data_IF_330923657534
#
_entry.id   IF_330923657534
#
_cell.length_a   1.000
_cell.length_b   1.000
_cell.length_c   1.000
_cell.angle_alpha   90.00
_cell.angle_beta   90.00
_cell.angle_gamma   90.00
#
_symmetry.space_group_name_H-M   'P 1'
#
loop_
_entity.id
_entity.type
_entity.pdbx_description
1 polymer ?
#
# COMPACT_ATOMS: atom_id res chain seq x y z
N UNK A 1 5.26 2.00 -22.38
CA UNK A 1 3.82 1.95 -22.11
C UNK A 1 3.96 3.08 -20.75
N UNK A 2 2.90 3.56 -21.06
CA UNK A 2 2.26 4.73 -20.57
C UNK A 2 1.34 4.44 -19.11
N UNK A 3 1.45 2.89 -18.60
CA UNK A 3 0.30 2.53 -17.61
C UNK A 3 0.92 2.82 -16.45
N UNK A 4 -0.20 3.50 -15.73
CA UNK A 4 -0.29 4.17 -14.71
C UNK A 4 -1.63 3.36 -13.54
N UNK A 5 -0.71 3.18 -12.11
CA UNK A 5 -1.50 3.35 -11.17
C UNK A 5 -1.94 4.42 -10.30
N UNK A 6 -2.80 4.53 -9.97
CA UNK A 6 -3.21 5.60 -8.96
C UNK A 6 -4.09 5.22 -7.74
N UNK A 7 -3.39 5.13 -6.80
CA UNK A 7 -3.99 5.69 -5.55
C UNK A 7 -4.28 7.16 -4.81
N UNK A 8 -5.61 7.35 -4.29
CA UNK A 8 -5.67 8.69 -3.78
C UNK A 8 -6.56 8.71 -2.39
N UNK A 9 -6.09 9.32 -1.25
CA UNK A 9 -6.44 8.97 0.02
C UNK A 9 -7.37 10.33 0.42
N UNK A 10 -8.03 11.01 0.36
CA UNK A 10 -8.74 12.08 0.54
C UNK A 10 -9.02 11.73 2.81
N UNK A 11 -8.38 12.29 3.54
CA UNK A 11 -8.68 12.24 4.73
C UNK A 11 -9.51 13.20 5.72
N UNK A 12 -10.18 13.25 6.55
CA UNK A 12 -10.57 14.40 7.47
C UNK A 12 -10.88 14.27 8.85
N UNK A 13 -11.06 14.80 9.89
CA UNK A 13 -11.10 14.57 10.99
C UNK A 13 -11.88 13.39 11.63
N UNK A 14 -13.21 12.98 10.49
CA UNK A 14 -13.88 11.94 10.71
C UNK A 14 -14.03 10.55 9.88
N UNK A 15 -13.74 11.12 8.87
CA UNK A 15 -13.46 10.02 7.45
C UNK A 15 -12.88 10.32 6.86
N UNK A 16 -12.26 8.80 5.77
CA UNK A 16 -11.27 8.98 4.84
C UNK A 16 -12.02 8.05 3.77
N UNK A 17 -11.70 8.81 2.31
CA UNK A 17 -12.09 8.28 1.52
C UNK A 17 -10.48 7.55 0.76
N UNK A 18 -10.75 6.79 0.06
CA UNK A 18 -10.04 6.06 -0.77
C UNK A 18 -11.01 5.79 -2.24
N UNK A 19 -9.61 6.26 -3.30
CA UNK A 19 -9.82 5.92 -4.69
C UNK A 19 -8.87 4.81 -5.40
N UNK A 20 -8.98 3.89 -5.88
CA UNK A 20 -8.04 3.09 -6.41
C UNK A 20 -8.20 2.60 -7.49
N UNK A 21 -7.00 2.71 -8.58
CA UNK A 21 -6.61 1.91 -9.30
C UNK A 21 -5.21 1.25 -9.77
N UNK A 22 -5.03 0.05 -9.08
CA UNK A 22 -4.24 -0.71 -9.65
C UNK A 22 -3.52 -1.69 -8.32
N UNK A 23 -2.31 -1.71 -7.94
CA UNK A 23 -2.06 -2.67 -7.05
C UNK A 23 -1.12 -1.46 -6.03
N UNK A 24 -1.06 -0.32 -5.86
CA UNK A 24 -0.64 0.54 -4.52
C UNK A 24 -1.49 0.75 -3.78
N UNK A 25 -1.08 -0.01 -2.45
CA UNK A 25 -1.89 0.34 -1.56
C UNK A 25 -2.02 1.21 -0.57
N UNK A 26 -3.10 1.21 0.02
CA UNK A 26 -3.60 2.35 1.23
C UNK A 26 -3.36 1.33 2.58
N UNK A 27 -2.85 1.84 3.43
CA UNK A 27 -3.01 1.08 5.01
C UNK A 27 -3.31 2.07 6.05
N UNK A 28 -3.86 1.98 7.07
CA UNK A 28 -4.10 2.35 8.56
C UNK A 28 -3.13 1.39 9.61
N UNK A 29 -2.01 1.72 10.21
CA UNK A 29 -1.47 1.71 11.22
C UNK A 29 -1.46 2.28 12.42
N UNK A 30 -2.18 1.54 13.61
CA UNK A 30 -2.57 2.01 14.89
C UNK A 30 -2.22 1.20 15.56
N UNK A 31 -3.01 0.17 15.83
CA UNK A 31 -2.14 -0.98 16.99
C UNK A 31 -1.81 -2.33 16.20
N UNK A 32 -2.37 -2.60 15.10
CA UNK A 32 -1.85 -3.39 14.29
C UNK A 32 -1.97 -2.41 12.58
N UNK A 33 -1.67 -3.16 11.92
CA UNK A 33 -1.34 -3.12 9.87
C UNK A 33 -2.90 -3.17 9.47
N UNK A 34 -3.41 -2.38 8.89
CA UNK A 34 -4.92 -3.15 8.38
C UNK A 34 -4.36 -2.43 7.12
N UNK A 35 -5.00 -3.22 5.95
CA UNK A 35 -4.84 -2.59 4.52
C UNK A 35 -6.19 -2.46 3.97
N UNK A 36 -6.45 -0.77 3.87
CA UNK A 36 -7.26 -0.41 3.19
C UNK A 36 -8.04 -0.62 1.95
N UNK A 37 -7.19 -0.84 0.79
CA UNK A 37 -6.80 -1.46 -0.19
C UNK A 37 -7.41 -2.75 -0.47
N UNK A 38 -7.12 -2.79 -1.96
CA UNK A 38 -7.53 -4.48 -2.72
C UNK A 38 -6.49 -3.93 -3.57
N UNK A 39 -5.83 -5.10 -4.29
CA UNK A 39 -5.15 -5.20 -5.37
C UNK A 39 -5.90 -5.68 -6.50
N UNK A 40 -5.62 -4.41 -7.74
CA UNK A 40 -6.29 -4.90 -8.57
C UNK A 40 -5.54 -5.57 -9.72
N UNK A 41 -5.05 -7.00 -9.60
CA UNK A 41 -4.27 -7.76 -10.24
C UNK A 41 -4.74 -9.50 -10.59
N UNK A 42 -4.22 -9.90 -11.66
CA UNK A 42 -4.87 -11.19 -11.81
C UNK A 42 -5.16 -12.06 -10.42
N UNK A 43 -3.49 -12.05 -9.92
CA UNK A 43 -3.02 -13.10 -8.81
C UNK A 43 -4.22 -12.71 -7.79
N UNK A 44 -4.32 -11.36 -7.39
CA UNK A 44 -5.48 -11.47 -6.84
C UNK A 44 -7.28 -11.60 -7.16
N UNK A 45 -7.13 -11.72 -8.09
CA UNK A 45 -8.34 -11.94 -8.63
C UNK A 45 -8.85 -13.52 -8.47
N UNK A 46 -7.27 -14.45 -8.63
CA UNK A 46 -7.48 -15.77 -8.22
C UNK A 46 -7.48 -16.44 -7.39
N UNK A 47 -7.16 -15.36 -6.09
CA UNK A 47 -7.12 -15.59 -4.93
C UNK A 47 -8.80 -15.48 -4.19
N UNK A 48 -9.06 -14.75 -4.84
CA UNK A 48 -10.91 -14.31 -4.59
C UNK A 48 -11.46 -15.47 -5.35
N UNK A 49 -11.08 -16.07 -6.36
CA UNK A 49 -12.27 -17.24 -7.04
C UNK A 49 -11.80 -18.46 -6.56
N UNK A 50 -10.74 -18.50 -5.21
CA UNK A 50 -9.94 -19.90 -4.92
C UNK A 50 -9.31 -20.51 -5.88
N UNK A 51 -8.53 -19.68 -6.67
CA UNK A 51 -7.89 -20.53 -8.05
C UNK A 51 -6.58 -20.60 -6.99
N UNK A 52 -5.98 -19.75 -6.56
CA UNK A 52 -4.82 -19.37 -5.43
C UNK A 52 -5.13 -19.20 -4.07
N UNK A 53 -4.32 -19.93 -3.16
CA UNK A 53 -3.83 -19.31 -1.76
C UNK A 53 -2.94 -18.09 -1.80
N UNK A 54 -3.27 -17.43 -1.12
CA UNK A 54 -2.78 -15.73 -0.87
C UNK A 54 -0.95 -16.23 -0.77
N UNK A 55 -0.43 -17.31 -0.43
CA UNK A 55 0.71 -17.54 -0.06
C UNK A 55 1.58 -18.20 -1.84
N UNK A 56 0.24 -18.47 -2.02
CA UNK A 56 0.74 -19.15 -3.68
C UNK A 56 1.01 -17.81 -4.20
N UNK A 57 0.09 -16.79 -4.48
CA UNK A 57 -0.11 -15.44 -5.35
C UNK A 57 0.85 -14.61 -5.01
N UNK A 58 1.77 -14.63 -3.98
CA UNK A 58 2.92 -13.83 -3.59
C UNK A 58 4.12 -14.07 -3.84
N UNK A 59 4.09 -15.70 -5.06
CA UNK A 59 5.42 -16.10 -5.71
C UNK A 59 4.89 -15.93 -7.01
N UNK A 60 3.88 -15.95 -7.30
CA UNK A 60 2.92 -16.06 -8.71
C UNK A 60 4.09 -15.54 -9.87
N UNK A 61 4.09 -16.15 -10.80
CA UNK A 61 5.14 -14.91 -11.94
C UNK A 61 4.24 -13.76 -12.59
N UNK A 62 3.10 -13.98 -12.50
CA UNK A 62 1.79 -12.50 -12.48
C UNK A 62 1.48 -12.05 -11.31
N UNK A 63 2.23 -12.09 -10.53
CA UNK A 63 2.23 -11.37 -8.87
C UNK A 63 1.93 -9.83 -9.47
N UNK A 64 2.78 -9.16 -10.33
CA UNK A 64 2.51 -7.56 -11.47
C UNK A 64 1.70 -7.79 -12.33
N UNK A 65 0.75 -8.21 -12.86
CA UNK A 65 -0.13 -8.22 -13.88
C UNK A 65 -1.11 -7.66 -13.57
N UNK A 66 -1.66 -6.14 -14.11
CA UNK A 66 -2.31 -5.66 -13.56
C UNK A 66 -3.94 -5.91 -14.84
N UNK A 67 -5.31 -5.81 -13.56
CA UNK A 67 -6.32 -5.74 -14.02
C UNK A 67 -6.78 -4.87 -15.03
N UNK A 68 -6.25 -3.87 -14.71
CA UNK A 68 -6.63 -2.54 -15.23
C UNK A 68 -5.88 -1.16 -14.62
N UNK A 69 -4.95 -0.65 -15.81
CA UNK A 69 -4.21 0.75 -15.62
C UNK A 69 -4.92 1.77 -16.42
N UNK A 70 -4.35 2.98 -15.30
CA UNK A 70 -5.05 4.44 -16.44
C UNK A 70 -3.72 4.61 -17.48
N UNK A 71 -4.45 4.55 -18.78
CA UNK A 71 -3.95 5.04 -19.90
C UNK A 71 -3.73 3.84 -21.09
N UNK A 72 -3.76 3.03 -20.34
CA UNK A 72 -3.66 1.29 -21.44
C UNK A 72 -5.07 0.99 -21.47
N UNK A 73 -6.51 0.67 -20.51
CA UNK A 73 -7.35 0.50 -20.20
C UNK A 73 -8.40 0.99 -21.53
N UNK A 74 -9.78 0.83 -21.72
CA UNK A 74 -10.02 1.92 -22.54
C UNK A 74 -11.10 2.18 -21.57
N UNK A 75 -11.30 1.50 -20.52
CA UNK A 75 -12.26 2.09 -19.69
C UNK A 75 -11.60 1.71 -18.05
N UNK A 76 -11.76 2.53 -17.31
CA UNK A 76 -11.26 2.49 -15.84
C UNK A 76 -12.38 2.16 -14.79
N UNK A 77 -12.36 1.26 -13.93
CA UNK A 77 -13.47 1.35 -13.10
C UNK A 77 -12.25 1.43 -11.46
N UNK A 78 -12.77 2.91 -10.85
CA UNK A 78 -11.91 2.73 -9.96
C UNK A 78 -12.69 2.06 -8.88
N UNK A 79 -11.83 1.42 -7.80
CA UNK A 79 -12.34 0.94 -6.14
C UNK A 79 -12.32 2.24 -5.20
N UNK A 80 -13.55 2.24 -4.64
CA UNK A 80 -14.11 3.26 -3.54
C UNK A 80 -13.97 2.62 -2.59
N UNK A 81 -13.06 3.03 -1.28
CA UNK A 81 -13.03 2.90 0.26
C UNK A 81 -13.67 3.81 0.83
N UNK A 82 -14.11 3.93 1.82
CA UNK A 82 -14.26 4.96 2.86
C UNK A 82 -14.62 4.29 4.25
N UNK A 83 -13.95 4.69 5.27
CA UNK A 83 -14.26 4.64 6.71
C UNK A 83 -13.99 5.63 7.59
N UNK A 84 -14.33 5.30 9.15
CA UNK A 84 -13.72 6.04 10.02
C UNK A 84 -11.99 6.67 10.32
N UNK A 85 -12.34 7.76 10.42
CA UNK A 85 -11.03 8.19 10.45
C UNK A 85 -10.30 7.98 12.20
N UNK A 86 -9.28 7.14 11.90
CA UNK A 86 -8.51 6.76 13.31
C UNK A 86 -7.58 8.15 13.88
N UNK A 87 -7.93 8.38 15.21
CA UNK A 87 -6.92 9.15 15.83
C UNK A 87 -6.07 8.51 16.28
N UNK A 88 -4.57 9.38 16.31
CA UNK A 88 -3.41 8.75 16.60
C UNK A 88 -3.18 7.24 15.86
N UNK A 89 -3.09 7.26 14.80
CA UNK A 89 -2.84 6.41 13.86
C UNK A 89 -1.70 7.11 12.59
N UNK A 90 -1.25 5.68 12.12
CA UNK A 90 -0.35 6.44 10.73
C UNK A 90 -1.42 5.72 9.63
N UNK A 91 -1.45 6.45 8.15
CA UNK A 91 -1.92 6.42 6.94
C UNK A 91 -0.86 6.39 6.50
N UNK A 92 -0.53 5.15 5.52
CA UNK A 92 0.66 5.20 4.65
C UNK A 92 -0.47 4.30 2.78
N UNK A 93 0.46 5.61 2.04
CA UNK A 93 0.25 4.98 0.61
C UNK A 93 1.77 4.29 -0.02
N UNK A 94 1.55 3.37 -0.42
CA UNK A 94 3.04 2.63 -0.99
C UNK A 94 3.40 1.69 -2.52
N UNK A 95 3.99 1.66 -2.98
CA UNK A 95 4.23 1.56 -4.31
C UNK A 95 4.48 0.21 -4.20
N UNK A 96 4.17 -1.44 -4.65
CA UNK A 96 4.68 -2.52 -4.85
C UNK A 96 5.64 -2.62 -4.25
N UNK A 97 6.73 -2.10 -4.84
CA UNK A 97 8.55 -2.10 -4.26
C UNK A 97 8.73 -1.76 -3.36
N UNK A 98 7.47 -0.58 -2.47
CA UNK A 98 8.05 -1.10 -0.77
C UNK A 98 7.50 -1.98 -0.09
N UNK A 99 6.88 -2.39 -0.61
CA UNK A 99 6.17 -4.05 0.18
C UNK A 99 6.86 -5.30 0.25
N UNK A 100 7.38 -5.64 -1.30
CA UNK A 100 7.23 -6.86 -1.57
C UNK A 100 8.98 -7.86 -0.69
N UNK A 101 9.63 -6.74 -0.32
CA UNK A 101 10.97 -7.12 0.49
C UNK A 101 10.87 -7.22 2.22
N UNK A 102 10.02 -6.23 2.41
CA UNK A 102 9.60 -6.15 3.70
C UNK A 102 8.02 -7.01 4.43
N UNK A 103 8.29 -7.01 5.71
CA UNK A 103 7.75 -7.88 6.49
C UNK A 103 6.00 -6.73 6.75
N UNK A 104 5.17 -7.65 7.32
CA UNK A 104 3.95 -6.37 7.79
C UNK A 104 4.38 -5.88 9.50
N UNK A 105 5.09 -7.07 9.90
CA UNK A 105 5.79 -6.86 11.17
C UNK A 105 7.27 -5.72 11.54
N UNK A 106 8.00 -5.62 9.75
CA UNK A 106 8.64 -4.71 9.97
C UNK A 106 8.45 -2.86 9.47
N UNK A 107 7.10 -2.54 8.89
CA UNK A 107 5.99 -2.20 8.50
C UNK A 107 5.56 -1.33 10.05
N UNK A 108 4.98 -2.11 10.78
CA UNK A 108 4.49 -2.04 12.08
C UNK A 108 5.66 -1.46 13.18
N UNK A 109 6.89 -2.09 13.29
CA UNK A 109 8.01 -1.61 13.70
C UNK A 109 8.28 -0.06 13.67
N UNK A 110 8.66 -0.22 12.17
CA UNK A 110 9.19 1.49 11.87
C UNK A 110 7.68 2.36 12.00
N UNK A 111 6.40 2.16 11.59
CA UNK A 111 5.74 3.49 11.18
C UNK A 111 4.33 3.47 11.76
N UNK A 112 4.10 2.54 13.37
CA UNK A 112 3.49 2.65 14.13
C UNK A 112 3.56 4.09 15.02
N UNK A 113 2.12 4.57 15.57
CA UNK A 113 1.79 6.05 16.15
C UNK A 113 3.02 6.33 17.36
N UNK A 114 3.62 5.23 17.61
CA UNK A 114 4.41 5.82 18.97
C UNK A 114 5.85 6.08 18.84
N UNK A 115 6.60 5.63 17.50
CA UNK A 115 7.18 6.24 16.49
C UNK A 115 7.85 6.83 15.83
N UNK A 116 6.50 7.54 15.77
CA UNK A 116 6.06 8.38 14.26
C UNK A 116 5.64 9.28 14.78
N UNK A 117 6.55 10.17 15.81
CA UNK A 117 6.03 11.80 16.60
C UNK A 117 6.26 12.81 16.31
N UNK A 118 7.03 13.12 15.18
CA UNK A 118 7.12 14.44 14.26
C UNK A 118 7.82 13.90 13.23
N UNK A 119 7.92 15.06 11.73
CA UNK A 119 8.32 14.62 10.66
C UNK A 119 9.53 14.26 10.36
N UNK A 120 10.59 14.84 11.07
CA UNK A 120 11.77 14.32 10.98
C UNK A 120 12.32 12.74 11.30
N UNK A 121 11.82 12.31 12.56
CA UNK A 121 11.41 10.92 12.53
C UNK A 121 10.45 10.41 12.07
N UNK A 122 9.36 10.54 10.98
CA UNK A 122 8.84 9.61 10.00
C UNK A 122 9.57 9.88 8.69
N UNK A 123 10.50 10.99 8.51
CA UNK A 123 11.32 10.88 7.16
C UNK A 123 11.76 9.61 7.21
N UNK A 124 12.85 9.85 8.82
CA UNK A 124 14.07 8.67 9.08
C UNK A 124 13.46 7.29 8.56
N UNK A 125 12.05 7.04 9.39
CA UNK A 125 11.65 5.97 9.64
C UNK A 125 11.24 5.23 8.41
N UNK A 126 10.82 5.87 7.57
CA UNK A 126 10.39 5.49 6.05
C UNK A 126 11.61 4.93 5.53
N UNK A 127 12.64 6.23 5.34
CA UNK A 127 14.16 6.20 4.31
C UNK A 127 14.53 4.62 5.19
N UNK A 128 14.63 4.18 6.19
CA UNK A 128 15.38 3.13 6.67
C UNK A 128 14.49 2.25 6.38
N UNK A 129 13.02 1.90 6.18
CA UNK A 129 12.41 1.14 5.19
C UNK A 129 12.54 1.01 4.04
N UNK A 130 13.09 2.18 3.33
CA UNK A 130 13.53 1.93 2.06
C UNK A 130 14.98 1.31 1.61
N UNK A 131 15.62 1.84 2.46
CA UNK A 131 16.82 1.34 2.72
C UNK A 131 17.40 -0.21 2.73
N UNK A 132 16.19 -0.69 3.82
CA UNK A 132 15.79 -2.39 3.86
C UNK A 132 15.63 -3.24 2.43
N UNK A 133 14.69 -2.67 1.95
CA UNK A 133 14.47 -3.28 0.45
C UNK A 133 15.16 -3.42 -0.13
N UNK A 134 16.62 -2.05 -0.75
CA UNK A 134 17.37 -1.74 -1.14
C UNK A 134 18.66 -3.41 -1.20
N UNK A 135 18.83 -3.02 0.49
CA UNK A 135 19.89 -4.11 0.76
C UNK A 135 18.97 -5.61 0.75
N UNK A 136 17.86 -5.99 0.50
CA UNK A 136 17.31 -7.63 -0.12
C UNK A 136 16.76 -7.32 -1.65
N UNK A 137 17.27 -6.35 -2.38
CA UNK A 137 17.29 -6.34 -3.86
C UNK A 137 16.20 -6.05 -4.37
N UNK A 138 15.48 -5.07 -4.13
CA UNK A 138 14.18 -4.80 -4.15
C UNK A 138 15.16 -3.85 -5.81
N UNK A 139 14.11 -4.13 -6.55
CA UNK A 139 14.34 -3.50 -7.94
C UNK A 139 13.96 -2.96 -8.85
N UNK A 140 11.99 -2.73 -7.84
CA UNK A 140 11.43 -1.97 -8.73
C UNK A 140 11.69 -0.15 -7.99
N UNK A 141 10.48 0.57 -8.55
CA UNK A 141 10.71 1.89 -8.15
C UNK A 141 10.06 1.74 -6.61
N UNK A 142 10.85 2.37 -5.79
CA UNK A 142 9.96 2.24 -4.61
C UNK A 142 9.23 3.66 -3.88
N UNK A 143 7.55 3.61 -3.16
CA UNK A 143 7.44 4.93 -3.31
C UNK A 143 6.58 4.92 -1.55
N UNK A 144 6.36 5.94 -0.58
CA UNK A 144 5.98 5.71 0.31
C UNK A 144 5.64 7.09 0.65
N UNK A 145 4.51 7.40 1.42
CA UNK A 145 3.79 8.37 1.47
C UNK A 145 3.13 8.33 3.22
N UNK A 146 3.29 9.02 4.35
CA UNK A 146 2.63 8.65 5.44
C UNK A 146 2.16 10.08 5.81
N UNK A 147 0.84 9.61 6.74
CA UNK A 147 0.20 10.87 7.28
C UNK A 147 0.03 10.50 8.59
N UNK A 148 0.36 11.16 9.47
CA UNK A 148 0.21 11.38 10.94
C UNK A 148 -1.09 11.81 11.56
N UNK A 149 -1.85 11.25 12.06
CA UNK A 149 -3.26 11.79 12.70
C UNK A 149 -3.08 11.53 14.39
N UNK A 150 -3.64 12.84 14.69
CA UNK A 150 -3.65 13.02 16.54
C UNK A 150 -4.97 12.90 17.00
#
# INVERSE_FOLDING_TARGET
>A
GLDKTVTALHLTKQLYYIINVGDTRAYEIGDHVVLLTKDQTVVAREVELGNLTQVEAETDPRRSVLLQCVGASDEVYPDMFFGDTALNATYMLCSDGFRHEITEREIYAYLNPTVMTDADGMQRNMEALIELNKQRRERDNISVVTIRTF
#
